data_IF_668051976696
#
_entry.id   IF_668051976696
#
_cell.length_a   1.000
_cell.length_b   1.000
_cell.length_c   1.000
_cell.angle_alpha   90.00
_cell.angle_beta   90.00
_cell.angle_gamma   90.00
#
_symmetry.space_group_name_H-M   'P 1'
#
loop_
_entity.id
_entity.type
_entity.pdbx_description
1 polymer ?
#
# COMPACT_ATOMS: atom_id res chain seq x y z
N UNK A 1 9.97 5.79 33.64
CA UNK A 1 9.86 7.57 32.98
C UNK A 1 8.63 7.57 32.61
N UNK A 2 8.04 9.12 32.75
CA UNK A 2 7.06 9.28 32.16
C UNK A 2 7.09 10.00 30.54
N UNK A 3 6.41 9.03 29.91
CA UNK A 3 6.30 9.71 28.23
C UNK A 3 5.00 10.00 27.63
N UNK A 4 4.42 10.85 27.83
CA UNK A 4 2.65 11.42 27.00
C UNK A 4 1.91 10.78 28.17
N UNK A 5 2.42 11.10 29.36
CA UNK A 5 1.33 10.73 30.33
C UNK A 5 1.94 9.25 31.11
N UNK A 6 2.24 8.62 30.42
CA UNK A 6 2.19 7.29 30.02
C UNK A 6 3.91 6.41 31.07
N UNK A 7 3.39 6.03 32.20
CA UNK A 7 4.55 5.58 32.89
C UNK A 7 5.38 3.93 32.32
N UNK A 8 6.36 3.85 31.74
CA UNK A 8 6.83 2.99 31.13
C UNK A 8 8.55 2.85 31.47
N UNK A 9 9.13 1.72 31.90
CA UNK A 9 11.00 1.41 32.26
C UNK A 9 10.90 2.14 30.68
N UNK A 10 12.46 1.63 30.76
CA UNK A 10 14.08 2.38 29.59
C UNK A 10 13.79 1.71 28.55
N UNK A 11 13.58 0.04 29.14
CA UNK A 11 13.74 -0.86 28.01
C UNK A 11 12.20 -1.17 27.42
N UNK A 12 11.50 -0.69 28.35
CA UNK A 12 9.69 -0.43 27.63
C UNK A 12 9.66 0.43 26.34
N UNK A 13 10.59 1.70 26.61
CA UNK A 13 10.12 2.60 25.40
C UNK A 13 11.01 2.23 24.65
N UNK A 14 12.51 1.89 24.96
CA UNK A 14 13.16 1.17 23.82
C UNK A 14 12.72 -0.14 23.13
N UNK A 15 12.42 -0.77 23.69
CA UNK A 15 11.07 -2.30 22.92
C UNK A 15 9.86 -1.49 21.81
N UNK A 16 9.28 -0.21 22.03
CA UNK A 16 8.20 0.59 21.41
C UNK A 16 8.96 1.05 20.71
N UNK A 17 10.01 1.62 20.76
CA UNK A 17 11.13 2.48 19.41
C UNK A 17 11.32 1.24 18.15
N UNK A 18 12.22 0.24 18.79
CA UNK A 18 12.30 -0.74 18.03
C UNK A 18 11.24 -1.50 17.64
N UNK A 19 10.59 -1.59 17.96
CA UNK A 19 9.43 -2.23 17.00
C UNK A 19 8.16 -1.41 15.97
N UNK A 20 8.40 -0.11 16.31
CA UNK A 20 7.97 0.86 15.28
C UNK A 20 9.13 1.12 13.88
N UNK A 21 10.16 0.89 14.27
CA UNK A 21 11.43 0.96 13.47
C UNK A 21 11.71 -0.45 12.64
N UNK A 22 11.51 -1.90 13.24
CA UNK A 22 11.72 -2.79 12.92
C UNK A 22 10.93 -3.76 12.04
N UNK A 23 9.47 -2.72 13.02
CA UNK A 23 7.91 -4.17 12.57
C UNK A 23 8.35 -5.18 12.64
N UNK A 24 9.16 -5.93 13.88
CA UNK A 24 9.80 -7.39 14.13
C UNK A 24 9.21 -7.14 15.60
N UNK A 25 8.61 -7.29 16.62
CA UNK A 25 7.86 -7.88 18.11
C UNK A 25 9.45 -8.85 18.38
N UNK A 26 9.69 -9.64 18.06
CA UNK A 26 10.94 -10.44 18.77
C UNK A 26 12.63 -9.53 18.38
N UNK A 27 12.79 -9.32 17.58
CA UNK A 27 13.49 -8.35 17.08
C UNK A 27 14.11 -7.07 18.13
N UNK A 28 12.61 -5.97 17.68
CA UNK A 28 12.83 -5.28 19.50
C UNK A 28 12.69 -5.59 20.23
N UNK A 29 12.31 -6.79 20.70
CA UNK A 29 12.60 -7.52 22.41
C UNK A 29 14.17 -7.83 22.58
N UNK A 30 14.61 -8.64 21.57
CA UNK A 30 16.12 -9.08 21.79
C UNK A 30 16.95 -7.65 21.67
N UNK A 31 16.86 -6.86 21.03
CA UNK A 31 17.82 -5.14 21.36
C UNK A 31 17.51 -4.70 22.31
N UNK A 32 16.21 -4.34 23.02
CA UNK A 32 15.57 -3.89 23.85
C UNK A 32 16.22 -4.31 25.13
N UNK A 33 16.28 -5.64 25.29
CA UNK A 33 16.27 -6.58 26.65
C UNK A 33 17.63 -7.17 26.39
N UNK A 34 19.04 -6.70 25.56
CA UNK A 34 19.83 -7.18 25.36
C UNK A 34 19.63 -9.23 25.24
N UNK A 35 18.73 -9.69 24.51
CA UNK A 35 18.67 -11.34 24.40
C UNK A 35 20.03 -11.68 23.93
N UNK A 36 20.95 -12.74 24.58
CA UNK A 36 22.18 -13.10 23.68
C UNK A 36 23.25 -13.23 24.26
N UNK A 37 23.67 -11.47 24.27
CA UNK A 37 25.10 -10.69 24.15
C UNK A 37 25.73 -11.31 24.96
N UNK A 38 25.38 -11.12 26.59
CA UNK A 38 26.45 -12.10 27.28
C UNK A 38 26.65 -14.04 27.57
N UNK A 39 27.51 -13.61 26.51
CA UNK A 39 27.92 -15.25 26.64
C UNK A 39 27.08 -16.35 26.10
N UNK A 40 26.55 -15.82 25.38
CA UNK A 40 25.55 -17.22 24.78
C UNK A 40 25.76 -17.82 23.47
N UNK A 41 26.55 -17.76 23.00
CA UNK A 41 26.61 -18.41 21.41
C UNK A 41 26.33 -19.83 21.01
N UNK A 42 25.78 -20.46 22.21
CA UNK A 42 25.43 -21.85 22.13
C UNK A 42 23.86 -22.36 22.30
N UNK A 43 22.99 -21.56 21.60
CA UNK A 43 21.57 -21.50 21.84
C UNK A 43 20.53 -20.37 21.43
N UNK A 44 20.76 -20.39 20.02
CA UNK A 44 19.99 -19.79 19.03
C UNK A 44 18.44 -19.86 19.21
N UNK A 45 18.09 -20.86 19.19
CA UNK A 45 16.67 -21.59 19.38
C UNK A 45 16.39 -20.86 20.97
N UNK A 46 16.91 -20.80 22.00
CA UNK A 46 16.28 -20.31 23.38
C UNK A 46 16.19 -18.82 23.27
N UNK A 47 17.34 -18.37 22.56
CA UNK A 47 17.05 -16.42 22.40
C UNK A 47 15.95 -16.25 21.48
N UNK A 48 15.90 -16.92 20.36
CA UNK A 48 14.22 -16.79 20.07
C UNK A 48 13.38 -17.00 20.65
N UNK A 49 13.36 -17.74 21.17
CA UNK A 49 12.06 -18.21 22.21
C UNK A 49 11.22 -17.45 23.35
N UNK A 50 12.77 -17.34 24.10
CA UNK A 50 12.45 -16.08 25.05
C UNK A 50 12.26 -14.56 24.50
N UNK A 51 12.71 -14.14 22.93
CA UNK A 51 12.13 -12.94 22.82
C UNK A 51 11.01 -12.78 22.56
N UNK A 52 10.52 -13.87 21.81
CA UNK A 52 9.37 -13.94 21.25
C UNK A 52 8.32 -13.98 22.02
N UNK A 53 8.26 -14.63 23.70
CA UNK A 53 7.99 -14.66 24.57
C UNK A 53 8.23 -12.86 25.65
N UNK A 54 9.22 -12.61 25.66
CA UNK A 54 9.16 -11.01 26.06
C UNK A 54 8.06 -10.28 25.53
N UNK A 55 8.35 -9.75 23.43
CA UNK A 55 7.76 -9.34 23.00
C UNK A 55 6.01 -9.49 23.38
N UNK A 56 5.30 -10.98 23.46
CA UNK A 56 4.03 -11.11 23.45
C UNK A 56 3.67 -10.52 25.22
N UNK A 57 4.57 -10.85 26.31
CA UNK A 57 4.14 -10.13 27.35
C UNK A 57 4.33 -8.58 27.39
N UNK A 58 5.11 -7.82 26.55
CA UNK A 58 4.96 -6.68 26.35
C UNK A 58 4.09 -5.90 25.28
N UNK A 59 3.88 -5.87 24.42
CA UNK A 59 2.26 -6.38 24.05
C UNK A 59 0.96 -6.32 24.59
N UNK A 60 1.54 -7.21 25.34
CA UNK A 60 -0.04 -7.15 26.03
C UNK A 60 -0.30 -6.21 27.49
N UNK A 61 0.90 -5.61 27.81
CA UNK A 61 0.77 -4.37 28.75
C UNK A 61 -0.09 -3.17 28.54
N UNK A 62 -0.76 -2.58 29.06
CA UNK A 62 -2.02 -1.59 28.77
C UNK A 62 -0.88 -0.60 28.68
N UNK A 63 0.43 -0.42 28.84
CA UNK A 63 1.03 0.89 29.22
C UNK A 63 1.65 0.89 27.60
N UNK A 64 1.92 0.02 27.32
CA UNK A 64 3.20 -0.46 25.85
C UNK A 64 1.99 -0.09 25.28
N UNK A 65 0.28 -0.61 25.08
CA UNK A 65 -0.30 -0.64 24.09
C UNK A 65 -0.90 1.20 24.14
N UNK A 66 -1.45 1.72 25.35
CA UNK A 66 -1.39 3.46 25.05
C UNK A 66 -0.24 3.81 24.44
N UNK A 67 1.02 3.38 24.71
CA UNK A 67 2.07 3.98 24.33
C UNK A 67 2.13 4.12 22.64
N UNK A 68 2.02 2.97 22.08
CA UNK A 68 1.84 2.52 20.76
C UNK A 68 0.60 3.33 20.38
N UNK A 69 -0.43 3.45 20.67
CA UNK A 69 -1.86 4.28 20.04
C UNK A 69 -1.06 5.44 20.40
N UNK A 70 -0.09 6.08 21.34
CA UNK A 70 -0.30 7.56 21.59
C UNK A 70 0.89 8.36 20.44
N UNK A 71 1.41 6.87 19.28
CA UNK A 71 2.52 7.48 18.47
C UNK A 71 1.77 7.29 17.30
N UNK A 72 1.03 6.30 16.91
CA UNK A 72 0.04 6.13 15.89
C UNK A 72 -0.97 7.24 16.10
N UNK A 73 -1.57 8.20 16.69
CA UNK A 73 -2.45 9.14 17.08
C UNK A 73 -1.50 10.31 16.68
N UNK A 74 0.11 10.63 17.16
CA UNK A 74 0.48 11.73 16.66
C UNK A 74 1.26 12.20 15.30
N UNK A 75 0.86 10.33 14.80
CA UNK A 75 1.10 10.18 13.39
C UNK A 75 0.20 10.58 12.43
N UNK A 76 -1.06 9.89 12.77
CA UNK A 76 -2.07 10.45 12.16
C UNK A 76 -2.19 12.25 11.90
N UNK A 77 -2.03 12.67 13.62
CA UNK A 77 -2.19 14.36 13.14
C UNK A 77 -0.95 15.09 12.40
N UNK A 78 0.05 14.63 12.67
CA UNK A 78 1.23 15.10 11.60
C UNK A 78 0.84 14.87 10.08
N UNK A 79 0.24 13.73 10.01
CA UNK A 79 0.08 13.13 8.52
C UNK A 79 -1.40 14.47 7.88
N UNK A 80 -2.38 14.72 8.86
CA UNK A 80 -3.12 15.55 8.57
C UNK A 80 -2.67 16.81 8.73
N UNK A 81 -1.61 17.48 9.37
CA UNK A 81 -1.56 19.00 9.25
C UNK A 81 -0.50 19.22 7.82
N UNK A 82 0.19 17.70 7.40
CA UNK A 82 0.96 17.84 6.13
C UNK A 82 0.38 17.69 5.01
N UNK A 83 -0.88 17.08 5.43
CA UNK A 83 -1.81 17.33 3.81
C UNK A 83 -2.47 18.68 3.31
N UNK A 84 -2.39 19.81 4.86
CA UNK A 84 -3.17 21.04 4.45
C UNK A 84 -1.62 22.17 4.29
N UNK A 85 -0.95 21.79 4.91
CA UNK A 85 0.35 22.90 5.53
C UNK A 85 1.63 22.41 4.46
N UNK A 86 1.96 21.78 4.03
CA UNK A 86 3.12 20.88 3.16
C UNK A 86 3.43 22.23 2.46
N UNK A 87 4.58 22.64 2.11
CA UNK A 87 4.81 23.31 0.81
C UNK A 87 5.16 22.87 -0.32
N UNK A 88 5.83 21.41 -0.13
CA UNK A 88 6.07 20.54 -1.05
C UNK A 88 4.88 20.11 -1.92
N UNK A 89 3.96 20.23 -2.79
CA UNK A 89 3.13 19.63 -3.35
C UNK A 89 3.09 18.10 -3.61
N UNK A 90 4.64 17.50 -3.55
CA UNK A 90 4.31 16.36 -3.62
C UNK A 90 4.48 15.55 -2.53
N UNK A 91 4.43 16.13 -1.10
CA UNK A 91 4.92 15.90 0.34
C UNK A 91 2.91 16.09 0.14
N UNK A 92 2.56 16.86 0.39
CA UNK A 92 1.00 17.40 0.12
C UNK A 92 0.55 15.97 -0.26
N UNK A 93 0.51 16.46 -1.36
CA UNK A 93 -0.14 14.85 -2.48
C UNK A 93 -0.41 13.46 -1.96
N UNK A 94 0.64 12.95 -1.09
CA UNK A 94 0.79 12.05 -0.97
C UNK A 94 0.00 11.98 0.62
N UNK A 95 0.04 13.14 1.31
CA UNK A 95 -0.21 12.94 2.68
C UNK A 95 -2.07 12.88 2.44
N UNK A 96 -2.45 13.38 1.56
CA UNK A 96 -3.64 13.24 1.07
C UNK A 96 -4.49 12.08 0.58
N UNK A 97 -3.43 11.62 0.01
CA UNK A 97 -3.26 10.15 -0.83
C UNK A 97 -3.64 8.91 0.63
N UNK A 98 -2.43 9.40 1.75
CA UNK A 98 -2.38 8.23 2.37
C UNK A 98 -3.97 8.45 3.44
N UNK A 99 -4.53 9.58 3.44
CA UNK A 99 -5.25 10.04 4.03
C UNK A 99 -6.64 9.42 3.31
N UNK A 100 -6.68 9.25 2.26
CA UNK A 100 -8.08 8.36 0.94
C UNK A 100 -7.61 7.19 1.30
N UNK A 101 -6.56 6.37 1.28
CA UNK A 101 -6.33 4.86 1.65
C UNK A 101 -7.23 4.60 2.67
N UNK A 102 -6.53 5.12 3.63
CA UNK A 102 -7.19 4.87 5.40
C UNK A 102 -8.61 5.05 5.54
N UNK A 103 -9.11 5.94 4.63
CA UNK A 103 -10.86 6.31 4.62
C UNK A 103 -11.68 5.19 3.52
N UNK A 104 -10.31 4.42 3.06
CA UNK A 104 -11.42 3.12 2.38
C UNK A 104 -11.71 3.46 0.99
N UNK A 105 -11.61 5.05 0.64
CA UNK A 105 -11.65 5.70 -0.35
C UNK A 105 -11.28 4.85 -1.84
N UNK A 106 -12.23 4.10 -2.72
CA UNK A 106 -11.27 3.21 -3.61
C UNK A 106 -11.46 3.70 -4.65
N UNK A 107 -10.40 3.68 -5.96
CA UNK A 107 -10.48 4.07 -7.21
C UNK A 107 -11.47 3.90 -8.13
N UNK A 108 -12.49 4.46 -8.78
CA UNK A 108 -13.37 3.83 -9.65
C UNK A 108 -13.02 3.08 -10.51
N UNK A 109 -13.90 1.58 -10.82
CA UNK A 109 -13.43 0.33 -11.36
C UNK A 109 -13.21 0.78 -12.59
N UNK A 110 -12.12 0.79 -13.13
CA UNK A 110 -11.85 0.60 -14.59
C UNK A 110 -12.43 -0.37 -15.33
N UNK A 111 -13.24 -0.16 -16.01
CA UNK A 111 -13.92 -0.80 -17.19
C UNK A 111 -13.28 -1.36 -18.25
N UNK A 112 -12.77 -2.48 -18.17
CA UNK A 112 -11.88 -3.62 -19.12
C UNK A 112 -13.18 -4.14 -19.99
N UNK A 113 -13.15 -3.36 -21.35
CA UNK A 113 -14.07 -3.73 -22.13
C UNK A 113 -13.12 -4.21 -23.35
N UNK A 114 -12.57 -5.68 -22.81
CA UNK A 114 -12.11 -6.49 -24.38
C UNK A 114 -13.09 -6.88 -24.35
N UNK A 115 -13.22 -6.95 -26.20
CA UNK A 115 -13.75 -7.81 -27.43
C UNK A 115 -12.44 -8.58 -27.84
N UNK A 116 -12.24 -9.76 -27.83
CA UNK A 116 -11.24 -10.94 -28.39
C UNK A 116 -10.55 -10.44 -28.64
N UNK A 117 -9.60 -9.77 -27.42
CA UNK A 117 -8.05 -9.11 -27.34
C UNK A 117 -7.66 -7.88 -28.16
N UNK A 118 -8.84 -7.23 -28.92
CA UNK A 118 -8.49 -6.09 -29.19
C UNK A 118 -9.32 -4.86 -28.03
N UNK A 119 -7.87 -3.42 -27.66
CA UNK A 119 -8.47 -2.77 -26.81
C UNK A 119 -9.56 -2.05 -27.70
N UNK A 120 -10.67 -2.00 -27.21
CA UNK A 120 -11.43 -1.27 -28.01
C UNK A 120 -11.79 0.56 -26.96
N UNK A 121 -10.52 1.28 -27.62
CA UNK A 121 -10.41 2.74 -27.91
C UNK A 121 -12.04 3.10 -27.78
N UNK A 122 -12.81 2.85 -26.91
CA UNK A 122 -14.41 3.03 -26.96
C UNK A 122 -14.34 5.10 -27.49
N UNK A 123 -13.70 5.42 -26.53
CA UNK A 123 -13.70 7.00 -26.81
C UNK A 123 -13.49 7.91 -27.97
N UNK A 124 -12.13 7.23 -28.26
CA UNK A 124 -11.98 7.89 -29.76
C UNK A 124 -12.83 7.79 -31.09
N UNK A 125 -13.33 6.46 -31.10
CA UNK A 125 -14.22 6.39 -32.39
C UNK A 125 -15.78 7.21 -32.19
N UNK A 126 -16.50 7.44 -30.75
CA UNK A 126 -17.49 8.51 -30.77
C UNK A 126 -17.33 9.65 -30.69
N UNK A 127 -16.07 10.38 -30.44
CA UNK A 127 -15.64 11.06 -30.81
C UNK A 127 -15.51 11.81 -32.03
N UNK A 128 -14.75 11.01 -32.61
CA UNK A 128 -14.61 10.90 -34.58
C UNK A 128 -16.14 11.32 -35.02
N UNK A 129 -17.08 10.04 -34.64
CA UNK A 129 -18.58 10.10 -35.19
C UNK A 129 -19.19 11.29 -35.16
N UNK A 130 -19.11 12.02 -33.76
CA UNK A 130 -19.51 13.13 -33.22
C UNK A 130 -19.42 14.58 -34.18
N UNK A 131 -18.13 14.41 -34.51
CA UNK A 131 -17.02 15.16 -35.16
C UNK A 131 -16.78 15.74 -36.47
N UNK A 132 -17.57 14.22 -36.66
CA UNK A 132 -17.70 13.56 -38.25
C UNK A 132 -19.06 13.42 -39.20
N UNK A 133 -20.09 13.86 -38.66
CA UNK A 133 -21.38 13.91 -38.53
C UNK A 133 -22.02 13.30 -39.91
N UNK A 134 -21.73 12.29 -39.79
CA UNK A 134 -22.17 10.96 -40.68
C UNK A 134 -23.15 9.95 -40.33
N UNK A 135 -24.24 9.66 -40.74
CA UNK A 135 -25.22 9.08 -40.10
C UNK A 135 -25.13 7.47 -40.82
N UNK A 136 -25.32 6.19 -40.09
CA UNK A 136 -24.90 5.15 -40.39
C UNK A 136 -25.58 4.52 -41.65
N UNK A 137 -25.54 5.12 -42.26
CA UNK A 137 -26.55 4.14 -43.45
C UNK A 137 -25.62 3.95 -44.65
N UNK A 138 -24.28 4.39 -45.06
CA UNK A 138 -23.82 4.58 -46.23
C UNK A 138 -22.86 3.17 -46.11
N UNK A 139 -22.67 2.27 -45.16
CA UNK A 139 -21.49 1.07 -45.61
C UNK A 139 -22.49 -0.18 -45.68
N UNK A 140 -23.37 -0.43 -46.18
CA UNK A 140 -23.60 -1.40 -47.48
C UNK A 140 -23.52 -1.13 -48.90
N UNK A 141 -22.68 -1.16 -49.34
CA UNK A 141 -22.64 -1.96 -51.05
C UNK A 141 -20.99 -1.78 -51.55
N UNK A 142 -20.42 -2.84 -51.29
CA UNK A 142 -19.07 -3.28 -51.31
C UNK A 142 -18.58 -5.04 -51.04
N UNK A 143 -19.25 -5.76 -51.23
CA UNK A 143 -18.86 -7.11 -51.18
C UNK A 143 -19.84 -8.14 -52.37
N UNK A 144 -19.69 -8.31 -53.37
CA UNK A 144 -19.81 -9.33 -53.99
C UNK A 144 -19.07 -8.26 -56.30
N UNK A 145 -18.05 -8.63 -55.70
CA UNK A 145 -17.17 -9.16 -57.45
C UNK A 145 -15.80 -9.40 -57.01
N UNK A 146 -15.06 -10.49 -57.27
CA UNK A 146 -14.20 -10.91 -57.88
C UNK A 146 -13.76 -12.62 -57.42
N UNK A 147 -14.27 -13.46 -58.21
CA UNK A 147 -14.13 -14.89 -58.12
C UNK A 147 -13.55 -14.97 -59.27
N UNK A 148 -12.52 -15.47 -59.46
CA UNK A 148 -11.93 -16.26 -60.59
C UNK A 148 -10.16 -15.63 -61.10
N UNK A 149 -9.52 -17.04 -60.90
CA UNK A 149 -8.15 -16.84 -61.84
C UNK A 149 -6.84 -16.80 -61.61
N UNK A 150 -6.12 -17.89 -61.30
CA UNK A 150 -5.10 -18.18 -60.87
C UNK A 150 -4.11 -19.17 -61.52
N UNK A 151 -3.94 -19.59 -62.38
CA UNK A 151 -2.79 -20.88 -63.37
C UNK A 151 -2.24 -21.53 -62.32
N UNK A 152 -2.32 -22.99 -63.10
CA UNK A 152 -1.23 -23.63 -63.21
C UNK A 152 0.23 -23.69 -63.71
N UNK A 153 1.17 -24.16 -62.95
CA UNK A 153 2.12 -24.53 -63.92
C UNK A 153 3.13 -25.85 -63.44
N UNK A 154 3.45 -26.24 -64.50
CA UNK A 154 3.75 -27.46 -64.84
C UNK A 154 6.26 -27.11 -64.95
#
# INVERSE_FOLDING_TARGET
MIVNGIKLTSKQKEFCDRLVETKNPSLAAEEAYDIGSRGGRGNVDKTVSTARTIASINLDKPNIRQYLESISGNAANRIEQLSVTAKNESVRLKANQDILDRAGYKAAESLDITSRGEKIDLIEQKVALILTGKNDEDVQEREDSESGEGVVQG
#
